data_IF_065940505746
#
_entry.id   IF_065940505746
#
_cell.length_a   1.000
_cell.length_b   1.000
_cell.length_c   1.000
_cell.angle_alpha   90.00
_cell.angle_beta   90.00
_cell.angle_gamma   90.00
#
_symmetry.space_group_name_H-M   'P 1'
#
loop_
_entity.id
_entity.type
_entity.pdbx_description
1 polymer ?
#
# COMPACT_ATOMS: atom_id res chain seq x y z
N UNK A 1 -51.17 20.16 -1.45
CA UNK A 1 -49.66 20.33 -0.45
C UNK A 1 -48.95 19.03 -1.58
N UNK A 2 -48.14 19.20 -2.21
CA UNK A 2 -47.02 18.36 -2.78
C UNK A 2 -46.14 17.60 -1.56
N UNK A 3 -46.47 16.49 -1.25
CA UNK A 3 -45.64 15.94 -0.47
C UNK A 3 -44.27 15.05 -1.35
N UNK A 4 -43.35 15.73 -1.55
CA UNK A 4 -41.24 15.66 -1.56
C UNK A 4 -41.56 14.37 -2.03
N UNK A 5 -41.36 13.74 -2.97
CA UNK A 5 -40.34 12.55 -3.47
C UNK A 5 -39.44 12.60 -3.51
N UNK A 6 -38.20 12.27 -3.47
CA UNK A 6 -37.00 12.37 -3.36
C UNK A 6 -36.12 11.94 -2.57
N UNK A 7 -36.39 10.63 -1.95
CA UNK A 7 -35.07 10.05 -1.26
C UNK A 7 -34.58 9.51 -2.64
N UNK A 8 -33.62 10.23 -3.35
CA UNK A 8 -32.26 9.48 -4.61
C UNK A 8 -31.76 8.64 -4.05
N UNK A 9 -31.58 7.10 -4.26
CA UNK A 9 -31.02 6.20 -3.98
C UNK A 9 -29.85 6.17 -3.81
N UNK A 10 -28.99 6.70 -2.74
CA UNK A 10 -27.41 6.79 -2.65
C UNK A 10 -26.70 5.78 -2.62
N UNK A 11 -26.16 5.93 -3.76
CA UNK A 11 -25.81 4.53 -4.46
C UNK A 11 -23.99 4.31 -3.93
N UNK A 12 -24.04 3.77 -3.28
CA UNK A 12 -22.67 3.64 -2.11
C UNK A 12 -21.20 3.02 -2.91
N UNK A 13 -21.81 2.42 -4.28
CA UNK A 13 -20.98 1.42 -5.12
C UNK A 13 -20.32 2.65 -5.83
N UNK A 14 -21.26 3.59 -6.41
CA UNK A 14 -21.05 4.21 -7.94
C UNK A 14 -19.97 5.87 -6.37
N UNK A 15 -20.32 5.60 -5.65
CA UNK A 15 -19.30 6.81 -4.53
C UNK A 15 -17.77 6.09 -4.19
N UNK A 16 -18.22 4.87 -3.81
CA UNK A 16 -16.63 4.06 -3.55
C UNK A 16 -15.85 3.73 -5.06
N UNK A 17 -16.85 3.77 -5.97
CA UNK A 17 -15.74 3.80 -6.91
C UNK A 17 -15.28 5.29 -7.82
N UNK A 18 -15.81 6.30 -7.31
CA UNK A 18 -15.64 7.57 -7.75
C UNK A 18 -14.07 7.69 -6.75
N UNK A 19 -14.40 7.84 -5.86
CA UNK A 19 -13.24 7.73 -4.89
C UNK A 19 -12.00 7.18 -5.13
N UNK A 20 -12.15 6.06 -5.29
CA UNK A 20 -11.37 5.09 -5.83
C UNK A 20 -10.42 5.43 -7.07
N UNK A 21 -11.69 6.22 -8.12
CA UNK A 21 -10.49 6.87 -9.25
C UNK A 21 -10.50 8.28 -9.26
N UNK A 22 -10.71 8.72 -7.73
CA UNK A 22 -10.08 9.84 -7.81
C UNK A 22 -8.41 9.43 -7.10
N UNK A 23 -8.27 8.44 -5.77
CA UNK A 23 -7.20 8.18 -5.40
C UNK A 23 -6.05 7.72 -6.84
N UNK A 24 -6.23 6.65 -7.68
CA UNK A 24 -6.41 5.97 -8.56
C UNK A 24 -5.20 7.44 -9.61
N UNK A 25 -6.45 8.35 -9.92
CA UNK A 25 -6.24 9.55 -10.87
C UNK A 25 -4.96 10.38 -10.36
N UNK A 26 -4.43 10.53 -9.25
CA UNK A 26 -3.29 10.61 -9.01
C UNK A 26 -2.10 9.91 -8.81
N UNK A 27 -1.96 9.17 -9.27
CA UNK A 27 -0.92 8.10 -9.77
C UNK A 27 0.50 8.12 -9.20
N UNK A 28 0.10 8.18 -7.62
CA UNK A 28 1.45 8.56 -6.76
C UNK A 28 1.18 7.57 -5.52
N UNK A 29 2.34 6.52 -5.60
CA UNK A 29 2.66 5.30 -4.57
C UNK A 29 2.64 5.88 -3.23
N UNK A 30 2.21 5.87 -2.36
CA UNK A 30 2.35 6.35 -1.02
C UNK A 30 2.77 5.38 -0.22
N UNK A 31 3.29 5.94 1.07
CA UNK A 31 4.11 4.99 1.83
C UNK A 31 2.86 5.12 3.64
N UNK A 32 2.41 3.85 3.99
CA UNK A 32 1.80 4.22 5.38
C UNK A 32 2.19 3.59 6.27
N UNK A 33 2.34 4.01 7.64
CA UNK A 33 2.87 3.45 8.54
C UNK A 33 2.25 2.45 9.43
N UNK A 34 1.65 1.44 9.12
CA UNK A 34 0.33 1.06 10.06
C UNK A 34 0.80 0.62 10.91
N UNK A 35 1.86 -0.53 11.62
CA UNK A 35 2.07 -0.54 12.98
C UNK A 35 3.45 -0.43 13.55
N UNK A 36 3.75 -0.11 14.60
CA UNK A 36 4.51 0.48 15.38
C UNK A 36 4.78 -0.82 16.48
N UNK A 37 6.02 -1.73 16.13
CA UNK A 37 6.58 -2.77 16.58
C UNK A 37 7.13 -2.91 17.85
N UNK A 38 5.70 -2.41 18.62
CA UNK A 38 7.11 -2.42 20.17
C UNK A 38 7.46 -3.23 20.43
N UNK A 39 8.95 -2.89 20.80
CA UNK A 39 9.94 -3.29 22.11
C UNK A 39 11.37 -2.00 21.62
N UNK A 40 11.30 -1.23 22.50
CA UNK A 40 12.40 0.01 22.97
C UNK A 40 13.19 0.49 21.88
N UNK A 41 12.65 1.62 22.01
CA UNK A 41 13.85 2.71 21.63
C UNK A 41 14.09 3.00 20.36
N UNK A 42 13.72 2.01 19.45
CA UNK A 42 14.19 1.82 18.27
C UNK A 42 13.35 2.26 17.33
N UNK A 43 12.89 2.47 15.83
CA UNK A 43 11.64 2.86 15.13
C UNK A 43 11.52 1.38 14.27
N UNK A 44 10.78 0.09 15.54
CA UNK A 44 10.38 -0.60 14.68
C UNK A 44 9.01 -0.11 13.73
N UNK A 45 8.89 0.14 12.59
CA UNK A 45 7.71 0.32 11.84
C UNK A 45 7.38 -0.76 10.75
N UNK A 46 6.03 -1.22 10.63
CA UNK A 46 6.00 -2.12 9.58
C UNK A 46 5.35 -0.61 8.70
N UNK A 47 5.46 -0.51 7.34
CA UNK A 47 5.52 0.47 6.05
C UNK A 47 4.74 0.07 5.03
N UNK A 48 3.30 0.10 4.95
CA UNK A 48 2.67 -0.46 3.65
C UNK A 48 2.96 0.23 2.23
N UNK A 49 3.04 0.09 1.11
CA UNK A 49 3.49 1.14 0.27
C UNK A 49 1.98 0.63 -0.67
N UNK A 50 1.33 1.74 -0.95
CA UNK A 50 0.02 1.43 -1.55
C UNK A 50 -0.03 2.33 -2.85
N UNK A 51 -0.79 1.98 -4.09
CA UNK A 51 -1.07 2.75 -4.65
C UNK A 51 -3.06 2.83 -5.02
N UNK A 52 -3.15 3.84 -5.11
CA UNK A 52 -4.94 4.39 -4.32
C UNK A 52 -5.03 3.38 -3.28
N UNK A 53 -5.94 2.40 -3.38
CA UNK A 53 -6.50 1.38 -2.67
C UNK A 53 -6.28 0.07 -2.59
N UNK A 54 -4.74 -0.18 -3.51
CA UNK A 54 -4.56 -1.59 -3.64
C UNK A 54 -2.63 -1.59 -2.66
N UNK A 55 -2.52 -2.50 -2.11
CA UNK A 55 -1.25 -2.28 -1.34
C UNK A 55 -0.52 -3.53 -2.44
N UNK A 56 0.83 -2.21 -2.64
CA UNK A 56 1.74 -2.62 -3.28
C UNK A 56 2.69 -3.93 -3.01
N UNK A 57 2.78 -4.00 -1.80
CA UNK A 57 3.61 -4.64 -0.38
C UNK A 57 4.30 -3.74 1.03
N UNK A 58 4.81 -4.76 1.28
CA UNK A 58 5.57 -3.89 2.70
C UNK A 58 6.92 -3.54 2.79
N UNK A 59 7.24 -2.73 3.87
CA UNK A 59 8.87 -3.11 4.33
C UNK A 59 9.04 -2.99 5.73
N UNK A 60 10.00 -3.34 6.08
CA UNK A 60 10.39 -2.98 7.79
C UNK A 60 12.02 -2.99 7.68
N UNK A 61 12.27 -2.68 9.16
CA UNK A 61 13.69 -2.60 9.41
C UNK A 61 13.92 -4.19 10.10
N UNK A 62 15.04 -4.48 9.49
CA UNK A 62 15.51 -6.39 10.34
C UNK A 62 15.78 -5.75 11.55
N UNK A 63 15.77 -6.46 12.57
CA UNK A 63 15.85 -7.15 13.55
C UNK A 63 17.25 -7.36 14.01
N UNK A 64 18.21 -8.50 12.99
CA UNK A 64 19.33 -8.85 13.37
C UNK A 64 20.18 -8.22 12.27
N UNK A 65 19.87 -7.17 11.07
CA UNK A 65 20.67 -7.12 10.38
C UNK A 65 20.33 -5.22 10.50
N UNK A 66 20.94 -4.63 10.33
CA UNK A 66 21.20 -2.49 10.19
C UNK A 66 20.77 -2.43 8.69
N UNK A 67 19.25 -3.32 7.84
CA UNK A 67 19.04 -2.85 6.63
C UNK A 67 17.37 -3.05 6.81
N UNK A 68 17.07 -2.52 5.89
CA UNK A 68 15.25 -2.67 5.54
C UNK A 68 15.17 -3.60 4.47
N UNK A 69 14.17 -4.45 4.97
CA UNK A 69 13.74 -5.68 3.85
C UNK A 69 11.85 -5.29 3.60
N UNK A 70 12.02 -5.40 2.11
CA UNK A 70 10.75 -4.86 1.42
C UNK A 70 10.49 -6.53 0.99
N UNK A 71 9.83 -6.45 0.69
CA UNK A 71 8.26 -7.60 -0.08
C UNK A 71 7.28 -7.20 -0.93
N UNK A 72 7.01 -6.89 -2.06
CA UNK A 72 6.04 -6.79 -3.00
C UNK A 72 5.35 -7.79 -2.91
N UNK A 73 4.23 -7.20 -3.04
CA UNK A 73 2.70 -8.01 -3.54
C UNK A 73 2.47 -8.25 -4.92
N UNK A 74 2.30 -9.62 -5.32
CA UNK A 74 1.73 -9.73 -6.66
C UNK A 74 0.52 -9.19 -6.88
N UNK A 75 -0.40 -8.94 -8.24
CA UNK A 75 -1.48 -8.60 -8.07
C UNK A 75 -2.08 -9.54 -7.83
N UNK A 76 -3.62 -9.01 -7.48
CA UNK A 76 -4.25 -9.66 -6.56
C UNK A 76 -3.79 -9.97 -4.84
N UNK A 77 -3.21 -9.62 -4.60
CA UNK A 77 -2.52 -9.87 -2.80
C UNK A 77 -1.93 -11.27 -2.30
N UNK A 78 -1.76 -11.88 -3.42
CA UNK A 78 -1.11 -13.29 -3.30
C UNK A 78 0.55 -12.48 -2.66
N UNK A 79 1.10 -13.25 -1.75
CA UNK A 79 2.31 -13.30 -1.63
C UNK A 79 2.87 -13.83 -2.84
N UNK A 80 4.33 -13.80 -3.32
CA UNK A 80 4.99 -14.93 -4.32
C UNK A 80 5.51 -16.43 -3.51
N UNK A 81 5.10 -17.56 -3.63
CA UNK A 81 5.57 -18.30 -2.46
C UNK A 81 6.68 -18.47 -2.90
N UNK A 82 7.69 -17.66 -2.93
CA UNK A 82 9.38 -17.85 -2.90
C UNK A 82 10.43 -16.77 -2.98
N UNK A 83 9.86 -15.60 -3.16
CA UNK A 83 10.79 -14.18 -2.75
C UNK A 83 10.90 -14.03 -1.08
N UNK A 84 12.37 -14.42 -0.36
CA UNK A 84 12.93 -14.00 0.47
C UNK A 84 12.47 -12.43 0.40
N UNK A 85 12.36 -11.45 1.34
CA UNK A 85 12.34 -10.34 1.37
C UNK A 85 13.90 -9.59 1.00
N UNK A 86 13.69 -8.85 0.19
CA UNK A 86 15.16 -7.65 -0.44
C UNK A 86 15.29 -7.20 0.72
N UNK A 87 17.01 -7.30 0.92
CA UNK A 87 17.40 -6.34 1.90
C UNK A 87 17.71 -4.88 0.97
N UNK A 88 17.73 -3.82 1.99
CA UNK A 88 18.20 -2.22 1.15
C UNK A 88 18.54 -1.63 2.86
N UNK A 89 19.54 -0.69 1.85
CA UNK A 89 20.28 0.34 2.76
C UNK A 89 19.40 1.46 3.49
N UNK A 90 18.13 1.61 2.81
CA UNK A 90 17.47 3.15 3.56
C UNK A 90 15.93 2.17 2.69
N UNK A 91 15.07 2.95 3.74
CA UNK A 91 14.00 3.01 3.63
C UNK A 91 13.18 3.72 2.07
N UNK A 92 14.00 4.35 1.43
CA UNK A 92 13.54 4.73 0.19
C UNK A 92 13.92 3.91 -1.01
N UNK A 93 14.66 3.48 -0.69
CA UNK A 93 15.26 2.21 -1.44
C UNK A 93 14.15 1.26 -1.80
N UNK A 94 13.74 0.58 -0.64
CA UNK A 94 12.72 -0.37 -0.19
C UNK A 94 11.64 -0.06 -0.79
N UNK A 95 11.09 0.92 -0.62
CA UNK A 95 9.64 1.56 -1.16
C UNK A 95 9.99 1.76 -2.59
N UNK A 96 10.92 2.31 -3.31
CA UNK A 96 11.50 2.47 -4.47
C UNK A 96 10.94 0.63 -5.38
N UNK A 97 11.50 -0.57 -4.43
CA UNK A 97 11.69 -1.46 -5.11
C UNK A 97 10.44 -1.78 -5.13
N UNK A 98 9.22 -1.70 -3.76
CA UNK A 98 8.22 -2.36 -4.31
C UNK A 98 7.47 -1.51 -5.50
N UNK A 99 7.09 -0.35 -5.39
CA UNK A 99 7.24 0.49 -6.39
C UNK A 99 6.88 0.13 -7.84
N UNK A 100 8.62 -0.28 -8.18
CA UNK A 100 9.14 -0.56 -8.96
C UNK A 100 8.82 -2.00 -9.69
N UNK A 101 8.92 -3.02 -8.39
CA UNK A 101 7.91 -4.49 -9.05
C UNK A 101 6.59 -4.45 -9.52
N UNK A 102 6.01 -3.40 -8.70
CA UNK A 102 4.67 -3.01 -9.34
C UNK A 102 4.52 -2.15 -11.19
N UNK A 103 5.09 -1.43 -11.40
CA UNK A 103 5.26 -0.22 -12.21
C UNK A 103 5.80 -1.64 -13.44
N UNK A 104 6.80 -2.57 -13.09
CA UNK A 104 7.65 -3.28 -14.23
C UNK A 104 6.74 -4.71 -14.91
N UNK A 105 5.13 -4.81 -14.11
CA UNK A 105 4.51 -5.76 -14.42
C UNK A 105 3.91 -5.23 -15.54
N UNK A 106 3.89 -4.19 -16.23
CA UNK A 106 3.07 -3.29 -17.09
C UNK A 106 3.47 -3.40 -18.48
N UNK A 107 4.83 -3.89 -18.21
CA UNK A 107 5.52 -3.69 -19.73
C UNK A 107 5.74 -5.18 -19.89
#
# INVERSE_FOLDING_TARGET
MTRLTQYEDFDILELENSIEKAYNAQNTAYCDREIQLDKSENDYGLYHVWYGRQCLGAFCRSFDDDCWLATPFYRNGCFGDSSSPSAFETHEQAQEYIVQAYLGWDN
#
